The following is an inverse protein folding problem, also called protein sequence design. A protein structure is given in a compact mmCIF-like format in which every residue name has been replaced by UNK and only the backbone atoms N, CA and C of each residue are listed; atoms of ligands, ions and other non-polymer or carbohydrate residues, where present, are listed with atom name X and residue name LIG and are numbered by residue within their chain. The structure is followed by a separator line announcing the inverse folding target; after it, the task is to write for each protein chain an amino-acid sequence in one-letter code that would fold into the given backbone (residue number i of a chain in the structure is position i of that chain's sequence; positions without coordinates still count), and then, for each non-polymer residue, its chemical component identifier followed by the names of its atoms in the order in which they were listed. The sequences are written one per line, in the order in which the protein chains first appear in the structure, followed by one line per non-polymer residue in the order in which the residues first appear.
data_IF_519935622702
#
_entry.id   IF_519935622702
#
_cell.length_a   1.000
_cell.length_b   1.000
_cell.length_c   1.000
_cell.angle_alpha   90.00
_cell.angle_beta   90.00
_cell.angle_gamma   90.00
#
_symmetry.space_group_name_H-M   'P 1'
#
loop_
_entity.id
_entity.type
_entity.pdbx_description
1 polymer ?
#
# COMPACT_ATOMS: atom_id res chain seq x y z
N UNK A 1 26.15 -17.06 37.16
CA UNK A 1 26.49 -15.79 37.65
C UNK A 1 25.85 -15.32 36.23
N UNK A 2 24.75 -14.75 36.53
CA UNK A 2 23.47 -13.98 36.01
C UNK A 2 24.46 -12.72 34.68
N UNK A 3 24.29 -13.40 33.34
CA UNK A 3 24.74 -11.87 32.73
C UNK A 3 23.69 -10.79 32.82
N UNK A 4 23.83 -9.52 33.09
CA UNK A 4 23.31 -8.91 33.23
C UNK A 4 23.44 -8.23 32.09
N UNK A 5 22.61 -7.81 31.47
CA UNK A 5 22.32 -7.02 29.55
C UNK A 5 21.15 -7.15 28.60
N UNK A 6 21.32 -7.08 27.34
CA UNK A 6 19.73 -7.23 26.65
C UNK A 6 20.40 -8.07 25.25
N UNK A 7 19.62 -8.35 24.83
CA UNK A 7 20.01 -8.85 23.48
C UNK A 7 18.89 -7.83 21.95
N UNK A 8 19.36 -7.37 21.24
CA UNK A 8 18.67 -6.72 20.47
C UNK A 8 18.51 -7.42 19.01
N UNK A 9 16.80 -7.34 18.67
CA UNK A 9 16.43 -8.08 17.88
C UNK A 9 16.03 -7.46 16.66
N UNK A 10 16.16 -7.42 15.50
CA UNK A 10 15.77 -6.71 14.59
C UNK A 10 14.91 -7.53 13.40
N UNK A 11 13.71 -7.15 13.64
CA UNK A 11 12.28 -7.99 12.87
C UNK A 11 11.96 -6.91 11.50
N UNK A 12 11.62 -6.92 10.68
CA UNK A 12 10.88 -6.43 9.47
C UNK A 12 9.34 -6.24 9.70
N UNK A 13 8.73 -7.08 10.59
CA UNK A 13 7.20 -6.84 10.91
C UNK A 13 7.36 -6.61 12.18
N UNK A 14 5.89 -4.89 11.91
CA UNK A 14 5.88 -4.75 13.46
C UNK A 14 4.64 -5.32 14.34
N UNK A 15 3.83 -6.10 13.45
CA UNK A 15 3.25 -7.17 13.89
C UNK A 15 3.83 -8.00 14.76
N UNK A 16 4.50 -8.87 14.21
CA UNK A 16 5.49 -9.60 15.07
C UNK A 16 6.27 -9.57 15.99
N UNK A 17 7.26 -8.00 15.71
CA UNK A 17 7.41 -7.73 16.86
C UNK A 17 6.35 -7.14 18.46
N UNK A 18 5.42 -6.87 18.03
CA UNK A 18 4.38 -6.35 19.47
C UNK A 18 3.58 -8.14 19.50
N UNK A 19 3.36 -8.87 18.86
CA UNK A 19 3.26 -10.36 19.69
C UNK A 19 4.41 -10.84 20.46
N UNK A 20 5.51 -10.89 20.13
CA UNK A 20 6.44 -11.37 20.90
C UNK A 20 6.63 -10.47 22.10
N UNK A 21 6.79 -9.15 22.19
CA UNK A 21 6.64 -8.56 23.30
C UNK A 21 6.17 -8.78 24.24
N UNK A 22 4.57 -8.89 23.99
CA UNK A 22 3.78 -9.27 24.51
C UNK A 22 4.02 -10.89 24.91
N UNK A 23 3.93 -11.71 24.55
CA UNK A 23 4.53 -13.07 24.69
C UNK A 23 5.89 -12.79 25.80
N UNK A 24 6.82 -12.62 25.29
CA UNK A 24 7.37 -12.39 26.34
C UNK A 24 7.58 -11.83 28.02
N UNK A 25 6.51 -10.33 28.19
CA UNK A 25 6.23 -9.90 29.22
C UNK A 25 5.22 -10.45 30.06
N UNK A 26 4.41 -11.47 28.88
CA UNK A 26 3.41 -12.18 29.86
C UNK A 26 4.38 -13.26 31.00
N UNK A 27 5.04 -13.99 30.38
CA UNK A 27 6.03 -14.97 30.50
C UNK A 27 7.13 -14.59 31.64
N UNK A 28 7.76 -13.59 31.12
CA UNK A 28 9.17 -13.13 32.16
C UNK A 28 8.81 -12.08 33.20
N UNK A 29 7.57 -11.19 33.88
CA UNK A 29 7.04 -10.65 34.33
C UNK A 29 7.37 -9.16 33.66
N UNK A 30 7.82 -8.20 35.63
CA UNK A 30 8.01 -6.74 34.59
C UNK A 30 8.92 -6.60 33.93
N UNK A 31 8.35 -6.22 32.47
CA UNK A 31 8.55 -5.38 31.64
C UNK A 31 9.93 -6.18 30.99
N UNK A 32 10.74 -6.88 30.72
CA UNK A 32 11.81 -7.63 30.39
C UNK A 32 12.30 -7.92 28.99
N UNK A 33 11.05 -7.11 27.91
CA UNK A 33 10.79 -7.43 26.64
C UNK A 33 10.58 -5.42 26.03
N UNK A 34 11.04 -5.23 25.52
CA UNK A 34 10.49 -3.50 24.70
C UNK A 34 10.50 -3.56 22.90
N UNK A 35 9.70 -3.28 22.40
CA UNK A 35 9.78 -2.55 21.47
C UNK A 35 10.68 -1.34 21.03
N UNK A 36 11.24 -1.17 20.09
CA UNK A 36 11.53 0.17 19.19
C UNK A 36 11.18 0.28 17.83
N UNK A 37 9.79 1.15 17.21
CA UNK A 37 9.67 1.12 15.88
C UNK A 37 9.34 2.82 15.87
N UNK A 38 8.85 3.21 14.67
CA UNK A 38 8.74 4.29 14.08
C UNK A 38 6.83 4.40 14.77
N UNK A 39 5.90 3.87 15.93
CA UNK A 39 4.97 4.23 16.18
C UNK A 39 4.68 4.57 17.03
N UNK A 40 6.12 4.67 18.29
CA UNK A 40 6.32 4.91 19.54
C UNK A 40 6.23 6.27 19.63
N UNK A 41 5.37 6.97 20.76
CA UNK A 41 5.37 8.30 21.49
C UNK A 41 6.81 8.46 21.47
N UNK A 42 7.25 10.20 21.64
CA UNK A 42 8.49 10.13 22.14
C UNK A 42 9.12 10.39 22.98
N UNK A 43 7.73 9.96 24.54
CA UNK A 43 7.77 10.03 25.90
C UNK A 43 8.24 8.28 26.04
N UNK A 44 7.87 7.67 25.40
CA UNK A 44 8.01 6.14 25.13
C UNK A 44 9.36 6.18 24.98
N UNK A 45 9.66 6.67 23.41
CA UNK A 45 11.03 6.47 23.31
C UNK A 45 12.55 6.58 24.19
N UNK A 46 11.77 7.67 24.72
CA UNK A 46 12.74 8.44 25.70
C UNK A 46 13.16 7.38 26.72
N UNK A 47 12.16 6.82 27.37
CA UNK A 47 12.41 5.55 28.64
C UNK A 47 12.85 4.92 28.23
N UNK A 48 12.58 4.33 27.10
CA UNK A 48 12.98 3.23 26.67
C UNK A 48 14.87 3.73 26.60
N UNK A 49 15.21 4.47 25.59
CA UNK A 49 16.66 5.30 25.79
C UNK A 49 17.43 5.46 27.02
N UNK A 50 16.38 5.69 28.27
CA UNK A 50 17.18 5.35 29.89
C UNK A 50 17.33 4.16 30.32
N UNK A 51 16.66 3.20 29.77
CA UNK A 51 16.27 2.00 30.15
C UNK A 51 17.81 1.25 29.78
N UNK A 52 18.32 1.63 28.33
CA UNK A 52 18.99 1.22 27.78
C UNK A 52 20.58 1.31 28.58
N UNK A 53 20.52 2.23 29.14
CA UNK A 53 21.75 2.58 29.57
C UNK A 53 21.90 2.64 31.41
N UNK A 54 20.66 3.12 31.90
CA UNK A 54 20.45 2.25 33.35
C UNK A 54 20.87 0.70 33.83
N UNK A 55 21.57 0.85 35.22
CA UNK A 55 22.88 -0.26 35.18
C UNK A 55 21.79 -1.42 35.97
N UNK A 56 20.78 -1.03 36.34
CA UNK A 56 19.66 -1.78 37.29
C UNK A 56 18.38 -1.94 36.35
N UNK A 57 18.26 -1.75 34.75
CA UNK A 57 17.46 -2.11 34.27
C UNK A 57 17.62 -4.12 33.96
N UNK A 58 15.74 -3.96 34.24
CA UNK A 58 15.40 -5.91 33.61
C UNK A 58 15.37 -5.99 32.67
N UNK A 59 15.46 -4.86 31.43
CA UNK A 59 15.77 -5.30 30.09
C UNK A 59 16.24 -6.49 29.29
N UNK A 60 15.58 -7.40 29.21
CA UNK A 60 16.38 -8.40 28.61
C UNK A 60 16.22 -8.30 26.93
N UNK A 61 15.43 -7.96 26.31
CA UNK A 61 15.15 -7.93 24.76
C UNK A 61 14.76 -6.78 24.06
N UNK A 62 15.51 -6.47 23.30
CA UNK A 62 14.80 -4.69 22.77
C UNK A 62 14.99 -5.21 21.08
N UNK A 63 13.38 -5.49 20.51
CA UNK A 63 12.73 -5.77 19.69
C UNK A 63 12.78 -4.15 18.62
N UNK A 64 13.66 -4.29 17.24
CA UNK A 64 13.61 -2.81 16.72
C UNK A 64 13.09 -3.06 15.01
N UNK A 65 12.76 -2.66 14.49
CA UNK A 65 12.37 -2.26 13.16
C UNK A 65 13.85 -2.15 12.43
N UNK A 66 14.55 -2.37 10.90
CA UNK A 66 15.64 -1.81 10.26
C UNK A 66 15.34 -0.63 9.91
N UNK A 67 14.50 0.17 10.19
CA UNK A 67 14.19 1.44 9.46
C UNK A 67 14.60 2.34 10.49
N UNK A 68 14.01 2.42 12.00
CA UNK A 68 14.45 2.73 13.38
C UNK A 68 16.33 2.53 13.75
N UNK A 69 17.00 1.45 13.30
CA UNK A 69 17.94 1.42 12.98
C UNK A 69 18.52 2.18 12.58
N UNK A 70 18.99 2.30 10.80
CA UNK A 70 18.90 3.04 10.35
C UNK A 70 19.11 4.33 9.82
N UNK A 71 17.66 4.91 10.37
CA UNK A 71 17.24 6.54 10.72
C UNK A 71 17.83 7.23 11.77
N UNK A 72 18.06 6.33 13.06
CA UNK A 72 18.30 6.68 14.40
C UNK A 72 19.67 7.03 14.73
N UNK A 73 20.39 8.11 14.63
CA UNK A 73 21.94 8.27 15.10
C UNK A 73 21.75 8.45 16.82
N UNK A 74 20.74 8.34 17.26
CA UNK A 74 21.03 8.84 19.00
C UNK A 74 20.47 7.17 19.33
N UNK A 75 20.04 6.27 18.69
CA UNK A 75 19.77 4.42 18.91
C UNK A 75 21.53 4.31 18.61
N UNK A 76 22.13 4.55 17.48
CA UNK A 76 23.50 4.00 17.52
C UNK A 76 24.52 4.38 18.58
N UNK A 77 23.99 5.92 19.21
CA UNK A 77 24.95 6.25 20.48
C UNK A 77 24.75 5.60 21.29
N UNK A 78 23.45 5.05 21.66
CA UNK A 78 23.46 4.62 22.88
C UNK A 78 23.78 2.68 23.06
N UNK A 79 23.71 2.64 21.87
CA UNK A 79 23.92 0.88 21.68
C UNK A 79 25.44 1.22 21.52
N UNK A 80 26.29 2.28 21.17
CA UNK A 80 28.10 1.98 21.58
C UNK A 80 27.88 2.56 23.31
N UNK A 81 26.95 3.30 23.88
CA UNK A 81 27.40 3.45 25.56
C UNK A 81 26.84 2.40 26.12
N UNK A 82 25.94 1.82 25.80
CA UNK A 82 25.61 0.26 26.19
C UNK A 82 26.28 -1.02 25.84
N UNK A 83 27.29 -1.08 24.84
CA UNK A 83 28.57 -1.87 24.38
C UNK A 83 29.44 -1.27 25.48
N UNK A 84 29.61 -0.27 25.78
CA UNK A 84 31.25 -0.13 26.39
C UNK A 84 30.75 -0.22 28.10
N UNK A 85 29.52 0.00 28.49
CA UNK A 85 29.30 -0.63 29.83
C UNK A 85 29.05 -2.11 29.71
N UNK A 86 29.14 -2.71 28.31
CA UNK A 86 29.14 -4.25 28.99
C UNK A 86 27.61 -4.39 29.03
N UNK A 87 26.74 -4.06 28.61
CA UNK A 87 24.97 -4.42 28.73
C UNK A 87 24.61 -5.11 27.29
N UNK A 88 24.93 -4.53 26.27
CA UNK A 88 24.36 -4.81 25.04
C UNK A 88 25.46 -6.24 24.86
N UNK A 89 24.69 -7.41 24.71
CA UNK A 89 25.21 -8.36 24.39
C UNK A 89 25.78 -9.68 22.88
N UNK A 90 24.67 -9.08 22.06
CA UNK A 90 24.21 -9.26 20.90
C UNK A 90 23.16 -8.99 20.18
N UNK A 91 23.45 -9.23 18.66
CA UNK A 91 22.19 -8.71 17.76
C UNK A 91 21.78 -9.99 17.26
N UNK A 92 20.23 -10.02 17.07
CA UNK A 92 19.25 -11.51 16.43
C UNK A 92 18.64 -10.64 15.13
N UNK A 93 19.06 -10.94 14.19
CA UNK A 93 18.76 -10.58 12.93
C UNK A 93 17.20 -11.67 12.43
N UNK A 94 16.21 -11.69 12.73
CA UNK A 94 15.14 -11.98 12.44
C UNK A 94 14.96 -11.88 10.86
N UNK A 95 14.45 -12.93 10.34
CA UNK A 95 14.30 -13.00 8.85
C UNK A 95 15.31 -13.15 7.60
N UNK A 96 16.31 -13.32 8.40
CA UNK A 96 17.95 -12.93 7.64
C UNK A 96 17.90 -13.80 6.20
N UNK A 97 16.59 -14.51 6.19
CA UNK A 97 16.49 -15.18 4.15
C UNK A 97 15.72 -13.92 4.00
N UNK A 98 14.95 -12.61 4.13
CA UNK A 98 14.46 -11.51 3.34
C UNK A 98 15.70 -10.64 2.56
N UNK A 99 16.86 -10.92 3.61
CA UNK A 99 18.72 -10.28 3.10
C UNK A 99 19.37 -10.65 2.21
N UNK A 100 18.97 -12.28 2.36
CA UNK A 100 19.70 -13.24 1.37
C UNK A 100 18.50 -13.75 -0.08
N UNK A 101 18.91 -13.70 -1.54
CA UNK A 101 18.33 -13.59 -2.58
C UNK A 101 18.87 -14.92 -2.44
N UNK A 102 18.16 -15.87 -2.95
CA UNK A 102 18.21 -17.94 -2.81
C UNK A 102 17.75 -18.19 -2.07
N UNK A 103 17.26 -18.15 -0.86
CA UNK A 103 17.67 -19.22 0.17
C UNK A 103 15.90 -19.94 0.10
N UNK A 104 16.50 -21.70 -0.11
CA UNK A 104 15.13 -22.50 -0.34
C UNK A 104 14.94 -23.01 1.66
N UNK A 105 13.64 -22.73 2.07
CA UNK A 105 12.90 -22.99 3.19
C UNK A 105 12.93 -24.59 3.00
N UNK A 106 13.16 -25.28 4.40
CA UNK A 106 13.16 -26.59 4.38
C UNK A 106 12.05 -27.56 5.05
N UNK A 107 11.08 -27.75 5.08
CA UNK A 107 10.07 -28.74 5.28
C UNK A 107 9.77 -28.71 6.67
N UNK A 108 8.47 -27.48 7.00
CA UNK A 108 7.93 -27.79 8.44
C UNK A 108 7.50 -29.21 8.10
N UNK A 109 7.88 -29.90 9.19
CA UNK A 109 7.69 -31.18 9.73
C UNK A 109 6.06 -31.08 10.43
N UNK A 110 4.87 -30.15 10.55
CA UNK A 110 3.85 -30.29 11.11
C UNK A 110 3.23 -29.64 10.13
N UNK A 111 3.19 -30.08 8.79
CA UNK A 111 2.23 -29.45 7.68
C UNK A 111 1.65 -30.79 6.82
N UNK A 112 0.19 -30.99 7.14
CA UNK A 112 0.32 -32.46 6.19
C UNK A 112 0.05 -31.67 5.20
N UNK A 113 -0.01 -32.20 3.70
CA UNK A 113 0.29 -31.53 2.24
C UNK A 113 -0.81 -33.20 1.78
N UNK A 114 -2.08 -32.19 1.03
CA UNK A 114 -3.18 -32.83 0.36
C UNK A 114 -3.29 -32.42 -0.91
N UNK A 115 -3.27 -32.79 -1.88
CA UNK A 115 -4.06 -32.39 -3.31
C UNK A 115 -4.98 -33.17 -4.01
N UNK A 116 -5.98 -32.54 -3.61
CA UNK A 116 -7.46 -32.65 -4.68
C UNK A 116 -7.72 -32.42 -5.40
N UNK A 117 -8.22 -32.83 -6.18
CA UNK A 117 -8.85 -32.35 -7.76
C UNK A 117 -10.07 -31.63 -6.89
N UNK A 118 -10.24 -30.83 -8.36
CA UNK A 118 -11.01 -29.28 -8.12
C UNK A 118 -12.46 -30.05 -9.42
N UNK A 119 -13.31 -29.53 -8.73
CA UNK A 119 -14.49 -30.37 -9.62
C UNK A 119 -14.69 -29.46 -10.74
N UNK A 120 -15.23 -29.71 -11.47
CA UNK A 120 -15.39 -28.96 -13.04
C UNK A 120 -16.43 -28.06 -12.94
N UNK A 121 -17.15 -28.33 -12.08
CA UNK A 121 -18.55 -27.09 -11.01
C UNK A 121 -18.36 -26.84 -9.90
N UNK A 122 -18.09 -24.94 -10.02
CA UNK A 122 -17.93 -24.21 -8.77
C UNK A 122 -18.90 -24.55 -7.42
N UNK A 123 -20.06 -25.30 -8.17
CA UNK A 123 -21.20 -25.35 -6.95
C UNK A 123 -20.49 -26.28 -6.11
N UNK A 124 -20.16 -27.49 -6.68
CA UNK A 124 -19.41 -28.96 -6.08
C UNK A 124 -18.62 -28.98 -5.36
N UNK A 125 -17.77 -27.86 -5.76
CA UNK A 125 -16.05 -27.15 -5.25
C UNK A 125 -16.44 -27.24 -4.24
N UNK A 126 -17.46 -25.91 -4.35
CA UNK A 126 -17.50 -25.43 -2.68
C UNK A 126 -18.33 -26.39 -1.52
N UNK A 127 -19.62 -27.33 -2.30
CA UNK A 127 -20.01 -28.35 -1.26
C UNK A 127 -18.85 -29.02 -1.01
N UNK A 128 -17.51 -29.66 -1.73
CA UNK A 128 -16.27 -30.23 -1.30
C UNK A 128 -15.63 -29.69 -0.05
N UNK A 129 -15.56 -28.66 -0.28
CA UNK A 129 -14.81 -27.45 0.42
C UNK A 129 -15.67 -27.32 2.22
N UNK A 130 -16.74 -27.09 1.83
CA UNK A 130 -17.86 -26.81 3.54
C UNK A 130 -17.49 -28.26 3.85
N UNK A 131 -17.63 -29.49 3.44
CA UNK A 131 -17.72 -30.89 4.16
C UNK A 131 -16.16 -30.63 5.01
N UNK A 132 -15.06 -30.62 3.98
CA UNK A 132 -13.71 -30.93 4.52
C UNK A 132 -13.66 -29.56 5.84
N UNK A 133 -14.00 -28.12 5.89
CA UNK A 133 -14.08 -27.23 6.81
C UNK A 133 -15.18 -28.04 7.93
N UNK A 134 -16.10 -28.58 7.94
CA UNK A 134 -16.95 -29.12 8.67
C UNK A 134 -16.13 -30.30 9.59
N UNK A 135 -15.35 -31.17 8.23
CA UNK A 135 -14.59 -32.22 9.20
C UNK A 135 -13.65 -32.14 10.09
N UNK A 136 -13.04 -31.01 10.24
CA UNK A 136 -11.97 -29.94 11.51
C UNK A 136 -13.05 -29.75 12.68
N UNK A 137 -12.20 -29.45 13.76
CA UNK A 137 -12.86 -28.80 14.77
C UNK A 137 -13.57 -27.86 15.16
N UNK A 138 -14.51 -27.65 15.54
CA UNK A 138 -15.35 -26.00 15.55
C UNK A 138 -14.71 -25.10 15.89
N UNK A 139 -13.54 -25.27 17.17
CA UNK A 139 -12.64 -24.27 17.28
C UNK A 139 -11.25 -23.96 16.39
N UNK A 140 -10.79 -25.17 15.22
CA UNK A 140 -9.65 -24.78 14.81
C UNK A 140 -10.09 -23.78 13.55
N UNK A 141 -8.91 -22.95 13.28
CA UNK A 141 -9.11 -21.74 12.21
C UNK A 141 -8.59 -22.23 11.16
N UNK A 142 -8.66 -21.44 10.08
CA UNK A 142 -8.07 -21.95 8.71
C UNK A 142 -8.61 -20.53 7.75
N UNK A 143 -7.71 -20.71 6.52
CA UNK A 143 -7.16 -19.55 5.71
C UNK A 143 -7.52 -20.50 4.39
N UNK A 144 -8.39 -19.62 3.66
CA UNK A 144 -8.85 -20.26 1.97
C UNK A 144 -8.31 -19.42 1.29
N UNK A 145 -7.77 -19.46 0.82
CA UNK A 145 -7.05 -18.34 -0.93
C UNK A 145 -8.02 -18.81 -1.90
N UNK A 146 -8.28 -17.48 -2.15
CA UNK A 146 -9.24 -17.79 -3.75
C UNK A 146 -8.13 -16.76 -4.65
N UNK A 147 -8.42 -17.19 -5.71
CA UNK A 147 -7.62 -16.40 -6.99
C UNK A 147 -8.23 -15.51 -7.15
N UNK A 148 -9.22 -14.86 -7.89
CA UNK A 148 -9.91 -13.29 -7.29
C UNK A 148 -10.57 -13.29 -6.57
N UNK A 149 -11.42 -11.39 -5.89
CA UNK A 149 -11.76 -11.06 -5.51
C UNK A 149 -13.60 -11.92 -5.49
N UNK A 150 -14.00 -11.77 -6.42
CA UNK A 150 -15.25 -12.29 -6.95
C UNK A 150 -15.43 -13.49 -6.34
N UNK A 151 -14.29 -14.29 -6.40
CA UNK A 151 -14.42 -16.08 -5.98
C UNK A 151 -14.18 -15.86 -4.50
N UNK A 152 -13.19 -14.99 -3.94
CA UNK A 152 -13.81 -15.23 -2.37
C UNK A 152 -14.80 -14.52 -1.80
N UNK A 153 -15.62 -13.55 -1.88
CA UNK A 153 -16.92 -12.97 -2.10
C UNK A 153 -17.86 -14.20 -2.26
N UNK A 154 -17.91 -14.86 -3.08
CA UNK A 154 -18.78 -16.09 -3.67
C UNK A 154 -18.78 -17.06 -2.71
N UNK A 155 -17.14 -17.64 -1.99
CA UNK A 155 -16.74 -18.68 -1.27
C UNK A 155 -17.53 -18.00 0.03
N UNK A 156 -17.17 -16.93 1.01
CA UNK A 156 -17.87 -16.62 1.48
C UNK A 156 -19.20 -16.51 1.97
N UNK A 157 -19.82 -15.98 1.15
CA UNK A 157 -21.17 -15.98 0.96
C UNK A 157 -22.22 -17.45 0.83
N UNK A 158 -21.69 -18.24 0.06
CA UNK A 158 -22.07 -19.36 0.39
C UNK A 158 -21.65 -20.29 0.97
N UNK A 159 -20.52 -19.88 1.61
CA UNK A 159 -19.82 -20.99 3.20
C UNK A 159 -21.12 -20.60 4.21
N UNK A 160 -20.97 -19.19 4.23
CA UNK A 160 -22.31 -18.70 5.86
C UNK A 160 -23.43 -19.26 5.37
N UNK A 161 -24.14 -19.61 4.04
CA UNK A 161 -25.17 -19.89 4.21
C UNK A 161 -25.34 -21.37 4.49
N UNK A 162 -24.17 -22.16 4.26
CA UNK A 162 -23.80 -23.61 4.60
C UNK A 162 -23.66 -24.15 6.58
N UNK A 163 -23.77 -22.79 6.74
CA UNK A 163 -23.18 -22.49 8.19
C UNK A 163 -22.16 -22.45 8.68
N UNK A 164 -21.16 -21.97 8.25
CA UNK A 164 -19.80 -22.06 8.43
C UNK A 164 -19.56 -20.41 8.94
N UNK A 165 -18.56 -20.38 9.59
CA UNK A 165 -18.69 -18.84 9.80
C UNK A 165 -17.01 -18.57 9.28
N UNK A 166 -17.56 -17.62 8.38
CA UNK A 166 -16.28 -17.13 7.34
C UNK A 166 -15.91 -15.40 7.35
N UNK A 167 -15.11 -15.09 7.34
CA UNK A 167 -15.21 -13.73 7.03
C UNK A 167 -14.64 -13.44 5.59
N UNK A 168 -15.36 -12.86 4.87
CA UNK A 168 -14.98 -12.49 3.56
C UNK A 168 -13.41 -10.84 3.86
N UNK A 169 -12.38 -10.91 4.17
CA UNK A 169 -11.44 -10.18 4.18
C UNK A 169 -10.58 -10.21 2.64
N UNK A 170 -10.81 -9.54 1.72
CA UNK A 170 -9.50 -9.69 0.85
C UNK A 170 -8.32 -8.86 1.85
N UNK A 171 -7.32 -9.18 1.61
CA UNK A 171 -5.96 -8.45 2.59
C UNK A 171 -5.39 -7.75 1.66
N UNK A 172 -5.90 -7.58 0.08
CA UNK A 172 -5.38 -6.53 -0.80
C UNK A 172 -6.03 -5.27 -1.08
N UNK A 173 -7.49 -5.14 -0.52
CA UNK A 173 -8.30 -4.59 -0.99
C UNK A 173 -9.33 -4.53 0.23
N UNK A 174 -8.72 -3.84 1.26
CA UNK A 174 -10.00 -2.52 1.68
C UNK A 174 -10.25 -1.48 0.59
N UNK A 175 -11.32 -1.97 0.10
CA UNK A 175 -12.06 -0.96 -0.47
C UNK A 175 -13.69 -1.56 -1.48
N UNK A 176 -14.97 -1.45 -0.57
CA UNK A 176 -15.93 -2.05 -1.03
C UNK A 176 -16.47 -0.75 -2.42
N UNK A 177 -16.34 -1.28 -3.76
CA UNK A 177 -16.35 -0.46 -4.81
C UNK A 177 -17.82 -0.45 -5.15
N UNK A 178 -18.63 0.32 -5.28
CA UNK A 178 -20.06 -0.29 -5.43
C UNK A 178 -19.90 0.04 -7.06
N UNK A 179 -19.97 -0.90 -7.76
CA UNK A 179 -20.08 -0.82 -9.54
C UNK A 179 -20.74 0.40 -9.97
N UNK A 180 -21.47 1.27 -9.09
CA UNK A 180 -22.63 2.33 -9.48
C UNK A 180 -22.15 3.57 -9.53
N UNK A 181 -20.95 3.97 -8.63
CA UNK A 181 -20.04 4.78 -8.25
C UNK A 181 -18.94 5.54 -9.33
N UNK A 182 -19.11 5.64 -10.36
CA UNK A 182 -17.59 5.75 -11.08
C UNK A 182 -17.94 7.11 -11.83
N UNK A 183 -17.15 7.63 -12.28
CA UNK A 183 -16.54 8.91 -12.74
C UNK A 183 -15.87 8.83 -13.90
N UNK A 184 -16.67 9.31 -15.10
CA UNK A 184 -16.13 9.37 -16.14
C UNK A 184 -15.13 10.39 -17.11
N UNK A 185 -14.10 10.22 -16.65
CA UNK A 185 -12.61 11.05 -17.10
C UNK A 185 -11.89 10.62 -18.24
N UNK A 186 -12.47 10.45 -18.96
CA UNK A 186 -11.87 10.34 -21.02
C UNK A 186 -11.49 11.41 -20.98
N UNK A 187 -11.65 12.63 -20.81
CA UNK A 187 -11.36 13.77 -21.11
C UNK A 187 -10.12 14.32 -20.49
N UNK A 188 -10.07 13.98 -19.12
CA UNK A 188 -8.88 13.88 -18.13
C UNK A 188 -7.95 13.10 -18.92
N UNK A 189 -7.80 12.03 -19.69
CA UNK A 189 -7.32 10.84 -20.39
C UNK A 189 -6.78 11.78 -21.57
N UNK A 190 -7.40 12.11 -22.21
CA UNK A 190 -6.92 12.73 -23.71
C UNK A 190 -6.18 13.63 -23.46
N UNK A 191 -6.57 14.54 -22.03
CA UNK A 191 -5.81 15.68 -22.12
C UNK A 191 -4.23 15.50 -21.49
N UNK A 192 -3.87 14.61 -20.45
CA UNK A 192 -2.61 13.95 -20.54
C UNK A 192 -1.65 13.08 -21.72
N UNK A 193 -2.87 12.37 -22.96
CA UNK A 193 -2.06 11.76 -24.07
C UNK A 193 -1.55 12.69 -24.41
N UNK A 194 -2.52 14.24 -24.95
CA UNK A 194 -1.62 15.44 -25.68
C UNK A 194 -0.60 16.16 -25.13
N UNK A 195 -0.66 16.16 -23.63
CA UNK A 195 0.46 16.85 -22.71
C UNK A 195 1.80 16.00 -23.04
N UNK A 196 1.83 14.80 -23.21
CA UNK A 196 2.52 13.57 -23.98
C UNK A 196 2.86 13.63 -25.17
N UNK A 197 2.09 13.78 -25.95
CA UNK A 197 2.35 13.90 -27.52
C UNK A 197 3.54 15.50 -27.88
N UNK A 198 2.82 15.98 -27.07
CA UNK A 198 3.00 17.91 -27.33
C UNK A 198 4.82 17.49 -26.52
N UNK A 199 5.09 17.32 -25.75
CA UNK A 199 6.38 17.06 -25.23
C UNK A 199 7.11 15.89 -25.89
N UNK A 200 6.79 15.34 -27.32
CA UNK A 200 7.14 14.81 -28.38
C UNK A 200 7.46 15.47 -29.75
N UNK A 201 6.69 16.13 -29.79
CA UNK A 201 6.14 17.01 -30.55
C UNK A 201 7.31 18.44 -31.05
N UNK A 202 7.13 19.08 -29.67
CA UNK A 202 8.20 19.92 -29.46
C UNK A 202 9.40 20.73 -29.92
N UNK A 203 10.00 18.63 -29.87
CA UNK A 203 11.03 18.38 -30.35
C UNK A 203 11.25 18.32 -32.09
N UNK A 204 10.26 18.07 -32.44
CA UNK A 204 10.26 18.24 -34.17
C UNK A 204 10.43 19.29 -34.55
N UNK A 205 9.66 20.60 -33.84
CA UNK A 205 9.60 21.67 -34.41
C UNK A 205 10.75 22.43 -34.00
N UNK A 206 11.51 22.17 -33.16
CA UNK A 206 13.00 22.92 -32.05
C UNK A 206 14.18 22.75 -33.55
N UNK A 207 14.03 21.66 -33.58
CA UNK A 207 14.87 20.85 -34.79
C UNK A 207 14.30 21.33 -36.26
N UNK A 208 13.12 21.66 -36.74
CA UNK A 208 13.13 22.29 -37.71
C UNK A 208 13.35 23.98 -38.24
N UNK A 209 13.23 25.02 -36.80
CA UNK A 209 13.44 26.10 -36.69
C UNK A 209 16.01 25.95 -36.97
N UNK A 210 16.15 25.05 -36.09
CA UNK A 210 17.44 25.18 -35.90
C UNK A 210 18.40 24.84 -37.34
N UNK A 211 17.67 23.65 -37.80
CA UNK A 211 18.13 22.84 -38.93
C UNK A 211 18.21 24.42 -39.72
N UNK A 212 17.30 25.40 -39.79
CA UNK A 212 16.74 26.59 -41.58
C UNK A 212 18.30 27.54 -40.56
N UNK A 213 18.93 27.57 -38.85
CA UNK A 213 19.60 28.28 -38.73
C UNK A 213 21.32 28.05 -38.63
N UNK A 214 21.08 26.89 -38.97
CA UNK A 214 23.03 26.54 -38.07
C UNK A 214 22.75 25.46 -40.03
N UNK A 215 23.54 25.46 -40.53
CA UNK A 215 24.44 24.39 -41.59
C UNK A 215 25.25 23.73 -41.42
N UNK A 216 25.31 22.70 -40.31
CA UNK A 216 26.06 22.13 -39.89
C UNK A 216 25.23 21.28 -38.43
N UNK A 217 24.96 19.89 -38.94
CA UNK A 217 24.78 18.72 -37.80
C UNK A 217 25.42 18.13 -36.59
N UNK A 218 25.59 19.15 -35.78
CA UNK A 218 26.28 18.47 -34.35
C UNK A 218 25.03 17.93 -33.75
N UNK A 219 24.82 16.96 -33.14
CA UNK A 219 24.29 16.00 -32.36
C UNK A 219 23.96 16.48 -31.19
N UNK A 220 22.46 16.86 -31.10
CA UNK A 220 22.69 16.89 -29.39
C UNK A 220 20.78 16.55 -29.62
N UNK A 221 20.16 15.30 -29.95
CA UNK A 221 19.03 14.67 -29.99
C UNK A 221 18.96 14.01 -28.56
N UNK A 222 17.98 15.29 -28.03
CA UNK A 222 17.16 14.83 -26.92
C UNK A 222 15.33 15.18 -27.24
N UNK A 223 15.10 13.60 -27.03
CA UNK A 223 13.59 13.66 -27.44
C UNK A 223 12.96 14.09 -25.84
N UNK A 224 12.03 14.65 -26.03
CA UNK A 224 11.67 15.43 -24.01
C UNK A 224 10.62 14.22 -23.49
N UNK A 225 11.13 13.30 -23.15
CA UNK A 225 10.33 12.16 -22.38
C UNK A 225 10.16 12.45 -21.29
N UNK A 226 9.01 12.46 -20.87
CA UNK A 226 8.09 12.63 -19.17
C UNK A 226 7.75 11.09 -18.47
N UNK A 227 8.41 11.65 -16.89
CA UNK A 227 7.97 10.48 -16.06
C UNK A 227 6.70 10.64 -14.75
N UNK A 228 6.32 9.87 -14.84
CA UNK A 228 5.03 9.97 -14.24
C UNK A 228 5.27 11.65 -13.26
N UNK A 229 5.63 11.91 -12.79
CA UNK A 229 5.84 13.09 -11.81
C UNK A 229 5.72 13.99 -12.54
N UNK A 230 6.33 14.21 -13.76
CA UNK A 230 5.98 15.32 -14.53
C UNK A 230 5.40 15.43 -15.87
N UNK A 231 4.84 14.37 -16.04
CA UNK A 231 3.39 14.46 -16.54
C UNK A 231 2.52 14.97 -15.59
N UNK A 232 2.37 14.70 -14.24
CA UNK A 232 1.42 14.97 -13.14
C UNK A 232 1.87 16.82 -12.90
N UNK A 233 2.47 17.16 -12.83
CA UNK A 233 3.16 18.73 -12.66
C UNK A 233 2.64 19.35 -13.82
N UNK A 234 2.69 18.74 -15.52
CA UNK A 234 2.76 19.59 -16.23
C UNK A 234 1.05 19.72 -16.46
N UNK A 235 0.19 18.32 -16.16
CA UNK A 235 -1.25 18.47 -16.11
C UNK A 235 -1.72 19.16 -15.15
N UNK A 236 -1.37 19.40 -14.00
CA UNK A 236 -1.14 20.77 -13.09
C UNK A 236 -1.12 21.98 -13.23
N UNK A 237 -0.39 22.53 -14.41
CA UNK A 237 0.66 23.99 -14.80
C UNK A 237 -0.92 24.54 -15.17
N UNK A 238 -0.63 26.08 -14.96
CA UNK A 238 -1.00 26.71 -14.86
C UNK A 238 -1.30 27.20 -16.67
N UNK A 239 0.00 26.64 -17.75
CA UNK A 239 -0.68 26.53 -18.54
C UNK A 239 -1.54 25.83 -20.16
N UNK A 240 -1.50 24.72 -19.23
CA UNK A 240 -2.22 23.54 -19.83
C UNK A 240 -3.64 24.00 -19.23
N UNK A 241 -3.64 23.69 -17.35
CA UNK A 241 -4.95 24.49 -16.84
C UNK A 241 -5.61 25.41 -17.68
N UNK A 242 -5.26 26.10 -18.27
CA UNK A 242 -6.03 27.18 -18.64
C UNK A 242 -6.96 26.84 -19.51
N UNK A 243 -5.37 25.97 -20.67
CA UNK A 243 -6.18 25.42 -21.95
C UNK A 243 -7.11 24.22 -22.01
N UNK A 244 -7.45 23.62 -20.70
CA UNK A 244 -8.39 22.94 -21.04
C UNK A 244 -9.30 22.86 -19.90
N UNK A 245 -9.28 23.47 -18.61
CA UNK A 245 -10.49 23.99 -18.41
C UNK A 245 -11.75 25.24 -18.69
N UNK A 246 -11.56 25.57 -20.08
CA UNK A 246 -11.99 26.14 -20.82
C UNK A 246 -12.97 24.86 -21.22
N UNK A 247 -12.70 23.70 -21.74
CA UNK A 247 -13.29 22.66 -22.09
C UNK A 247 -13.97 21.80 -21.14
N UNK A 248 -13.46 21.48 -19.53
CA UNK A 248 -13.52 20.89 -19.02
C UNK A 248 -13.43 21.07 -17.48
N UNK A 249 -14.18 22.01 -16.43
CA UNK A 249 -14.09 22.39 -15.09
C UNK A 249 -13.74 21.64 -14.18
N UNK A 250 -14.07 20.07 -14.35
CA UNK A 250 -13.32 18.90 -13.87
C UNK A 250 -12.15 18.76 -13.53
N UNK A 251 -11.35 19.24 -14.86
CA UNK A 251 -10.20 18.79 -14.73
C UNK A 251 -8.93 19.62 -14.09
N UNK A 252 -9.55 20.66 -13.25
CA UNK A 252 -8.94 21.74 -12.32
C UNK A 252 -9.31 21.01 -10.86
N UNK A 253 -10.33 20.46 -10.82
CA UNK A 253 -10.93 19.90 -9.29
C UNK A 253 -10.56 18.33 -8.99
N UNK A 254 -9.16 18.09 -10.11
CA UNK A 254 -8.58 16.47 -9.45
C UNK A 254 -8.06 16.78 -8.74
N UNK A 255 -7.65 16.33 -7.61
CA UNK A 255 -6.45 16.05 -6.48
C UNK A 255 -5.52 15.34 -7.26
N UNK A 256 -3.90 15.75 -6.88
CA UNK A 256 -2.87 14.71 -7.02
C UNK A 256 -2.84 13.64 -6.81
N UNK A 257 -3.54 12.58 -6.10
CA UNK A 257 -3.59 11.53 -5.88
C UNK A 257 -4.46 11.02 -7.07
N UNK A 258 -5.97 11.51 -7.19
CA UNK A 258 -6.59 11.30 -8.24
C UNK A 258 -6.01 11.13 -9.83
N UNK A 259 -4.92 12.14 -10.00
CA UNK A 259 -4.54 11.90 -10.73
C UNK A 259 -3.28 11.02 -11.02
N UNK A 260 -2.48 10.63 -10.09
CA UNK A 260 -1.70 9.05 -10.07
C UNK A 260 -2.79 7.98 -10.12
N UNK A 261 -3.91 8.04 -9.30
CA UNK A 261 -4.82 7.04 -9.76
C UNK A 261 -5.72 6.47 -11.23
N UNK A 262 -5.35 7.70 -11.79
CA UNK A 262 -5.68 7.96 -13.45
C UNK A 262 -4.90 7.73 -14.10
N UNK A 263 -3.57 7.70 -13.99
CA UNK A 263 -2.66 7.31 -14.76
C UNK A 263 -2.17 5.87 -14.87
N UNK A 264 -2.19 5.25 -13.56
CA UNK A 264 -2.36 4.32 -13.06
C UNK A 264 -3.59 2.94 -13.89
N UNK A 265 -4.47 3.51 -13.66
CA UNK A 265 -5.61 3.35 -14.77
C UNK A 265 -5.15 2.91 -16.21
N UNK A 266 -5.01 4.34 -16.62
CA UNK A 266 -4.51 4.27 -17.96
C UNK A 266 -3.16 3.30 -18.44
N UNK A 267 -2.38 3.09 -17.87
CA UNK A 267 -1.67 1.99 -18.10
C UNK A 267 -2.24 0.47 -17.73
N UNK A 268 -2.95 0.61 -17.11
CA UNK A 268 -3.66 -1.01 -16.52
C UNK A 268 -4.41 -1.04 -18.11
N UNK A 269 -4.88 -0.32 -18.63
CA UNK A 269 -5.96 -0.13 -19.46
C UNK A 269 -5.45 -0.36 -21.20
N UNK A 270 -4.13 -0.28 -21.09
CA UNK A 270 -3.24 0.15 -22.32
C UNK A 270 -3.24 1.38 -22.73
N UNK A 271 -3.70 2.15 -22.43
CA UNK A 271 -4.01 3.53 -23.13
C UNK A 271 -2.70 4.04 -22.82
N UNK A 272 -1.94 3.78 -22.19
CA UNK A 272 -0.54 4.38 -21.55
C UNK A 272 0.38 3.33 -21.39
N UNK A 273 1.52 3.37 -21.80
CA UNK A 273 2.75 2.67 -21.60
C UNK A 273 4.04 2.47 -20.88
N UNK A 274 4.73 1.79 -19.92
CA UNK A 274 5.94 2.13 -19.54
C UNK A 274 7.12 2.03 -20.84
N UNK A 275 7.87 3.04 -20.60
CA UNK A 275 9.14 3.15 -21.52
C UNK A 275 10.38 2.80 -20.57
N UNK A 276 10.75 2.08 -20.68
CA UNK A 276 12.09 2.28 -19.78
C UNK A 276 13.42 2.78 -20.39
N UNK A 277 14.40 3.28 -20.06
CA UNK A 277 15.39 3.76 -20.17
C UNK A 277 16.54 3.41 -19.19
N UNK A 278 17.36 2.61 -19.78
CA UNK A 278 18.82 2.21 -18.75
C UNK A 278 19.92 3.32 -18.90
N UNK A 279 20.35 3.75 -17.15
CA UNK A 279 21.41 5.05 -17.39
C UNK A 279 22.77 4.05 -16.60
N UNK A 280 23.72 4.96 -16.69
CA UNK A 280 24.75 3.77 -15.97
C UNK A 280 24.35 3.71 -14.43
N UNK A 281 23.41 4.25 -13.79
CA UNK A 281 23.35 4.14 -12.94
C UNK A 281 21.77 4.21 -12.20
N UNK A 282 20.95 4.53 -13.11
CA UNK A 282 20.02 4.35 -12.59
C UNK A 282 18.91 3.73 -14.31
N UNK A 283 17.67 3.20 -13.52
CA UNK A 283 16.57 2.71 -14.80
C UNK A 283 15.17 3.83 -14.61
N UNK A 284 15.09 4.58 -15.26
CA UNK A 284 14.14 5.85 -15.63
C UNK A 284 13.12 5.30 -16.10
N UNK A 285 11.54 5.07 -15.82
CA UNK A 285 10.56 4.60 -16.59
C UNK A 285 9.97 6.50 -16.78
N UNK A 286 9.88 6.27 -18.29
CA UNK A 286 8.98 7.20 -18.91
C UNK A 286 7.70 6.97 -19.24
N UNK A 287 6.97 7.79 -19.77
CA UNK A 287 5.64 7.69 -20.46
C UNK A 287 5.15 7.45 -21.62
N UNK A 288 4.77 6.67 -22.51
CA UNK A 288 4.14 6.96 -24.09
C UNK A 288 2.94 6.99 -24.04
N UNK A 289 2.01 6.79 -25.27
CA UNK A 289 1.04 6.92 -25.43
C UNK A 289 0.78 5.42 -25.72
N UNK A 290 0.21 4.54 -25.24
CA UNK A 290 -0.08 3.07 -25.50
C UNK A 290 -0.96 2.54 -27.18
N UNK A 291 -1.36 1.35 -27.00
CA UNK A 291 -2.18 0.85 -28.43
C UNK A 291 -3.58 1.51 -28.78
N UNK A 292 -4.07 1.76 -27.29
CA UNK A 292 -5.30 2.22 -27.22
C UNK A 292 -5.36 3.49 -27.07
N UNK A 293 -4.55 4.50 -26.89
CA UNK A 293 -4.43 5.85 -26.82
C UNK A 293 -5.09 6.76 -28.04
N UNK A 294 -5.38 5.81 -29.58
CA UNK A 294 -6.19 6.65 -30.82
C UNK A 294 -7.14 6.25 -30.65
N UNK A 295 -7.79 4.99 -29.77
CA UNK A 295 -8.95 4.40 -29.59
C UNK A 295 -9.60 5.46 -29.09
N UNK A 296 -9.14 5.72 -27.49
CA UNK A 296 -9.55 7.10 -26.71
C UNK A 296 -9.60 8.05 -27.02
N UNK A 297 -8.97 8.38 -27.93
CA UNK A 297 -8.91 9.78 -28.90
C UNK A 297 -10.73 9.91 -30.15
N UNK A 298 -10.52 8.80 -30.19
CA UNK A 298 -11.68 8.99 -31.46
C UNK A 298 -12.90 8.41 -30.55
N UNK A 299 -13.15 8.70 -29.30
CA UNK A 299 -14.75 8.24 -29.04
C UNK A 299 -14.27 6.79 -29.28
N UNK A 300 -13.73 5.69 -29.20
CA UNK A 300 -14.10 4.28 -29.22
C UNK A 300 -14.59 3.27 -27.83
N UNK A 301 -14.68 3.96 -26.99
CA UNK A 301 -14.27 3.59 -25.50
C UNK A 301 -14.33 4.85 -24.62
N UNK A 302 -14.73 4.52 -23.14
CA UNK A 302 -15.00 6.05 -21.79
C UNK A 302 -13.96 5.10 -21.18
N UNK A 303 -13.11 5.96 -20.39
CA UNK A 303 -12.15 6.12 -19.41
C UNK A 303 -13.12 6.14 -18.08
N UNK A 304 -13.61 5.12 -16.68
CA UNK A 304 -14.35 5.42 -16.28
C UNK A 304 -13.52 4.75 -14.69
N UNK A 305 -13.68 5.77 -13.71
CA UNK A 305 -12.86 5.22 -12.30
C UNK A 305 -14.05 5.35 -10.96
N UNK A 306 -14.10 4.77 -10.39
CA UNK A 306 -14.22 4.80 -8.95
C UNK A 306 -14.13 5.88 -8.37
N UNK A 307 -15.85 6.43 -8.11
CA UNK A 307 -15.61 7.69 -7.23
C UNK A 307 -14.84 7.69 -6.18
N UNK A 308 -14.60 6.64 -5.18
CA UNK A 308 -13.97 6.35 -4.26
C UNK A 308 -12.10 6.73 -4.12
N UNK A 309 -11.93 6.24 -5.19
CA UNK A 309 -10.45 6.12 -5.76
C UNK A 309 -10.08 8.16 -6.11
N UNK A 310 -10.94 8.97 -6.34
CA UNK A 310 -11.04 10.70 -6.08
C UNK A 310 -11.45 10.60 -4.76
N UNK A 311 -11.63 10.08 -4.06
CA UNK A 311 -11.82 10.92 -2.65
C UNK A 311 -11.55 10.46 -1.67
N UNK A 312 -10.45 8.99 -1.75
CA UNK A 312 -9.87 8.35 -0.86
C UNK A 312 -8.39 9.18 -0.06
N UNK A 313 -8.33 10.33 -0.35
CA UNK A 313 -7.44 11.12 -0.05
C UNK A 313 -7.72 12.43 0.48
N UNK A 314 -8.57 13.00 0.88
CA UNK A 314 -8.86 14.07 1.65
C UNK A 314 -9.12 13.70 3.12
N UNK A 315 -8.96 12.58 3.40
CA UNK A 315 -8.90 12.27 4.90
C UNK A 315 -7.81 12.49 5.42
N UNK A 316 -6.99 13.46 5.96
CA UNK A 316 -6.31 13.93 6.69
C UNK A 316 -6.49 14.96 7.78
N UNK A 317 -6.97 14.59 8.52
CA UNK A 317 -6.78 15.44 10.49
C UNK A 317 -8.25 16.43 10.29
N UNK A 318 -8.30 15.91 11.44
CA UNK A 318 -9.57 16.94 11.98
C UNK A 318 -11.37 16.87 11.16
N UNK A 319 -11.65 15.41 11.64
CA UNK A 319 -13.33 15.18 11.85
C UNK A 319 -13.54 14.56 13.24
N UNK A 320 -13.82 14.90 13.98
CA UNK A 320 -14.42 14.11 15.11
C UNK A 320 -15.98 13.75 14.70
N UNK A 321 -16.04 12.80 15.05
CA UNK A 321 -17.20 11.79 14.28
C UNK A 321 -18.46 12.10 15.05
N UNK A 322 -19.60 13.81 14.38
CA UNK A 322 -20.89 13.39 15.07
C UNK A 322 -21.80 12.49 14.26
N UNK A 323 -22.07 11.60 15.30
CA UNK A 323 -23.37 10.51 15.78
C UNK A 323 -24.45 11.18 15.22
N UNK A 324 -25.23 10.46 14.48
CA UNK A 324 -26.21 10.82 13.58
C UNK A 324 -27.45 10.61 14.80
N UNK A 325 -27.94 11.90 14.67
CA UNK A 325 -29.16 12.13 15.60
C UNK A 325 -30.37 11.41 15.01
N UNK A 326 -30.70 10.57 15.98
CA UNK A 326 -31.81 9.75 15.93
C UNK A 326 -33.17 10.63 15.83
N UNK A 327 -33.99 10.50 14.82
CA UNK A 327 -35.28 11.35 14.57
C UNK A 327 -35.92 10.68 15.27
N UNK A 328 -36.44 11.68 16.55
CA UNK A 328 -37.61 11.10 17.84
C UNK A 328 -38.75 10.89 17.08
N UNK A 329 -39.20 9.96 16.52
CA UNK A 329 -41.05 9.90 16.29
C UNK A 329 -41.66 10.34 17.72
N UNK A 330 -42.85 11.67 17.39
CA UNK A 330 -43.31 11.96 18.22
C UNK A 330 -44.78 10.92 18.39
N UNK A 331 -45.05 10.79 19.34
CA UNK A 331 -46.12 9.99 19.83
C UNK A 331 -47.07 10.43 20.26
N UNK A 332 -48.64 11.06 20.05
CA UNK A 332 -49.24 11.69 20.99
C UNK A 332 -49.77 11.78 22.38
N UNK A 333 -49.97 13.26 22.78
CA UNK A 333 -50.29 13.81 24.31
C UNK A 333 -51.08 13.10 24.46
N UNK A 334 -51.10 12.61 25.98
CA UNK A 334 -52.32 11.62 26.75
C UNK A 334 -51.77 13.00 27.86
N UNK A 335 -52.73 13.36 28.18
CA UNK A 335 -53.22 14.42 29.67
C UNK A 335 -53.83 13.59 30.48
N UNK A 336 -53.07 13.65 31.74
CA UNK A 336 -54.06 12.92 32.80
C UNK A 336 -54.02 13.94 33.95
N UNK A 337 -54.84 14.47 34.49
CA UNK A 337 -55.37 15.48 35.50
C UNK A 337 -55.57 15.30 36.74
N UNK A 338 -54.56 15.76 37.55
CA UNK A 338 -54.70 15.15 39.28
C UNK A 338 -53.94 13.52 39.77
#
# INVERSE_FOLDING_TARGET
MKSSGFTVVISPLISLIQDQVMLFNDIAGEEPACQLSGEQSRAEASAIYKTLLASDSTLKILLITPEKLIKSKLLISRFEKAYQSGRLKRFVIDEATAAVSGATISGAKNLHYEVVEKPAKDATAIDTLVRLVKSFYPSDTGIVYCLTRKETEYCTRVGVRYGVICEGACGNCKRDIDAEDTIDLSEHSKALISIIEDAKQLYVKHLWIESVRRNSPRNLFRERRLTLKQLIDEFKSRKFAQQWTELDPTIAALSRSACDSLVINLLLSNVLQPEISYTAYNTICYLVPGPRAQHLKRDRFKIQLPRCLIDATESSEDAIPVMPKKKRKRSPEVIEID
#
